data_IF_741189328714
#
_entry.id   IF_741189328714
#
_cell.length_a   1.000
_cell.length_b   1.000
_cell.length_c   1.000
_cell.angle_alpha   90.00
_cell.angle_beta   90.00
_cell.angle_gamma   90.00
#
_symmetry.space_group_name_H-M   'P 1'
#
loop_
_entity.id
_entity.type
_entity.pdbx_description
1 polymer ?
#
# COMPACT_ATOMS: atom_id res chain seq x y z
N UNK A 1 -14.73 17.45 -7.07
CA UNK A 1 -14.11 16.89 -5.90
C UNK A 1 -14.59 15.50 -5.32
N UNK A 2 -13.89 14.44 -5.31
CA UNK A 2 -13.78 13.24 -5.14
C UNK A 2 -14.34 13.09 -3.41
N UNK A 3 -15.32 12.33 -3.24
CA UNK A 3 -16.04 12.74 -1.55
C UNK A 3 -14.90 11.69 -0.67
N UNK A 4 -14.28 12.66 0.52
CA UNK A 4 -13.62 12.09 1.49
C UNK A 4 -13.31 10.77 1.88
N UNK A 5 -13.02 10.10 1.31
CA UNK A 5 -12.93 8.36 2.01
C UNK A 5 -11.74 9.12 3.13
N UNK A 6 -12.17 8.69 4.43
CA UNK A 6 -11.29 9.09 5.77
C UNK A 6 -10.07 7.69 5.06
N UNK A 7 -9.02 8.80 5.45
CA UNK A 7 -7.79 7.64 5.60
C UNK A 7 -7.73 6.99 7.10
N UNK A 8 -7.88 5.88 6.53
CA UNK A 8 -7.55 4.77 7.35
C UNK A 8 -6.06 4.00 7.57
N UNK A 9 -5.71 3.55 8.73
CA UNK A 9 -4.62 2.92 9.14
C UNK A 9 -4.67 1.65 9.96
N UNK A 10 -5.15 0.78 9.09
CA UNK A 10 -5.72 -0.33 10.08
C UNK A 10 -4.95 -1.44 10.37
N UNK A 11 -3.66 -2.06 9.65
CA UNK A 11 -2.90 -2.98 10.00
C UNK A 11 -1.28 -2.31 10.88
N UNK A 12 -1.37 -0.84 10.89
CA UNK A 12 -0.85 0.25 12.28
C UNK A 12 0.91 0.57 11.33
N UNK A 13 0.80 0.43 9.92
CA UNK A 13 2.37 0.10 9.08
C UNK A 13 2.85 1.98 9.55
N UNK A 14 1.82 2.74 9.60
CA UNK A 14 1.92 4.12 9.28
C UNK A 14 1.51 4.72 8.35
N UNK A 15 1.06 4.10 7.57
CA UNK A 15 0.94 4.06 6.08
C UNK A 15 -0.68 4.63 6.14
N UNK A 16 -1.40 5.51 5.19
CA UNK A 16 -2.66 5.59 5.64
C UNK A 16 -3.58 5.29 3.60
N UNK A 17 -4.52 3.92 3.95
CA UNK A 17 -5.15 3.66 2.76
C UNK A 17 -6.51 5.24 2.41
N UNK A 18 -6.52 5.45 1.17
CA UNK A 18 -5.91 4.84 -0.06
C UNK A 18 -4.53 5.73 -0.33
N UNK A 19 -4.42 6.62 0.46
CA UNK A 19 -3.48 7.90 -0.11
C UNK A 19 -2.20 7.45 -0.25
N UNK A 20 -1.52 6.69 0.94
CA UNK A 20 -0.46 6.36 0.89
C UNK A 20 -0.02 4.65 0.60
N UNK A 21 -1.39 4.46 1.30
CA UNK A 21 -1.33 2.62 1.42
C UNK A 21 -2.37 1.88 0.05
N UNK A 22 -1.86 0.95 -0.18
CA UNK A 22 -2.61 0.07 -1.69
C UNK A 22 -3.69 -1.06 -0.60
N UNK A 23 -2.70 -1.74 0.71
CA UNK A 23 -3.24 -2.61 1.36
C UNK A 23 -3.52 -2.57 2.89
N UNK A 24 -4.80 -1.55 3.30
CA UNK A 24 -4.68 -1.58 4.96
C UNK A 24 -5.03 -2.32 5.61
N UNK A 25 -5.27 -4.04 5.17
CA UNK A 25 -4.93 -4.67 6.19
C UNK A 25 -3.73 -5.78 6.27
N UNK A 26 -2.21 -5.57 5.75
CA UNK A 26 -1.20 -6.00 5.28
C UNK A 26 -0.01 -5.07 5.72
N UNK A 27 0.26 -4.98 6.81
CA UNK A 27 1.53 -4.12 7.47
C UNK A 27 3.13 -4.38 6.80
N UNK A 28 3.23 -5.27 6.03
CA UNK A 28 4.27 -5.32 4.20
C UNK A 28 3.87 -5.18 3.51
N UNK A 29 2.85 -4.02 3.44
CA UNK A 29 2.52 -3.74 2.08
C UNK A 29 2.24 -2.06 1.80
N UNK A 30 3.20 -1.37 1.65
CA UNK A 30 3.47 -0.09 2.04
C UNK A 30 4.29 0.96 0.93
N UNK A 31 4.61 2.34 0.84
CA UNK A 31 5.34 2.87 -0.08
C UNK A 31 6.99 2.46 -0.05
N UNK A 32 7.37 2.06 1.36
CA UNK A 32 8.65 1.71 1.66
C UNK A 32 8.81 0.18 1.87
N UNK A 33 7.75 -0.62 1.28
CA UNK A 33 8.26 -2.07 1.60
C UNK A 33 8.90 -2.72 0.23
N UNK A 34 9.84 -3.53 0.86
CA UNK A 34 11.01 -3.85 -0.40
C UNK A 34 9.83 -4.74 -1.07
N UNK A 35 10.62 -5.18 -2.48
CA UNK A 35 9.93 -6.21 -3.61
C UNK A 35 9.90 -7.13 -3.53
N UNK A 36 9.29 -8.02 -4.23
CA UNK A 36 9.42 -9.15 -4.11
C UNK A 36 9.27 -9.86 -5.72
N UNK A 37 10.22 -9.72 -6.51
CA UNK A 37 10.14 -10.05 -8.24
C UNK A 37 9.31 -10.84 -8.69
N UNK A 38 7.91 -10.20 -9.65
CA UNK A 38 7.67 -11.52 -10.04
C UNK A 38 6.73 -12.18 -9.33
N UNK A 39 6.44 -12.16 -8.29
CA UNK A 39 5.50 -12.59 -7.32
C UNK A 39 3.60 -12.22 -7.52
N UNK A 40 3.90 -11.61 -8.24
CA UNK A 40 2.34 -10.83 -8.68
C UNK A 40 2.21 -9.92 -7.77
N UNK A 41 2.77 -9.21 -7.10
CA UNK A 41 2.02 -8.49 -5.09
C UNK A 41 3.09 -7.10 -5.35
N UNK A 42 2.19 -5.70 -5.84
CA UNK A 42 2.84 -4.49 -5.78
C UNK A 42 3.19 -4.35 -4.18
N UNK A 43 3.93 -4.35 -3.58
CA UNK A 43 4.25 -4.66 -1.77
C UNK A 43 4.47 -2.82 -1.68
N UNK A 44 5.38 -2.56 -2.77
CA UNK A 44 5.50 -1.17 -2.38
C UNK A 44 4.55 0.35 -3.03
N UNK A 45 3.56 -0.61 -3.38
CA UNK A 45 2.31 0.59 -3.42
C UNK A 45 3.05 1.26 -5.10
N UNK A 46 3.37 1.03 -5.52
CA UNK A 46 4.34 2.14 -6.51
C UNK A 46 3.19 1.79 -7.71
N UNK A 47 2.19 1.06 -7.96
CA UNK A 47 1.01 0.53 -8.87
C UNK A 47 2.26 -0.16 -10.24
N UNK A 48 2.79 -0.98 -9.82
CA UNK A 48 4.05 -1.72 -10.40
C UNK A 48 3.95 -3.40 -9.55
N UNK A 49 4.40 -4.15 -10.30
CA UNK A 49 5.25 -5.54 -9.52
C UNK A 49 6.41 -5.67 -10.48
N UNK A 50 7.58 -5.20 -9.59
CA UNK A 50 8.80 -4.83 -10.10
C UNK A 50 9.55 -5.83 -10.13
N UNK A 51 9.76 -6.33 -11.45
CA UNK A 51 10.48 -7.54 -12.08
C UNK A 51 12.23 -8.03 -11.75
#
# INVERSE_FOLDING_TARGET
>A
PAYGVPETDNDKDGYFFPSSDCNDDDANIHPDAPETPGDGIDSNCNNSDDT
#
